data_IF_158106876789
#
_entry.id   IF_158106876789
#
_cell.length_a   1.000
_cell.length_b   1.000
_cell.length_c   1.000
_cell.angle_alpha   90.00
_cell.angle_beta   90.00
_cell.angle_gamma   90.00
#
_symmetry.space_group_name_H-M   'P 1'
#
loop_
_entity.id
_entity.type
_entity.pdbx_description
1 polymer ?
#
# COMPACT_ATOMS: atom_id res chain seq x y z
N UNK A 1 18.09 -5.96 0.46
CA UNK A 1 19.32 -6.79 -0.59
C UNK A 1 18.57 -6.29 -1.87
N UNK A 2 19.46 -5.96 -2.88
CA UNK A 2 18.50 -5.61 -4.28
C UNK A 2 18.98 -6.81 -5.08
N UNK A 3 17.90 -7.70 -5.36
CA UNK A 3 17.72 -8.54 -6.34
C UNK A 3 17.00 -8.50 -7.51
N UNK A 4 17.48 -7.88 -8.28
CA UNK A 4 17.02 -7.70 -9.40
C UNK A 4 17.47 -6.53 -10.34
N UNK A 5 17.89 -6.55 -11.92
CA UNK A 5 18.43 -5.32 -12.54
C UNK A 5 17.17 -5.01 -13.20
N UNK A 6 17.33 -3.73 -13.95
CA UNK A 6 16.24 -2.89 -14.96
C UNK A 6 16.79 -3.44 -16.06
N UNK A 7 15.87 -3.96 -16.68
CA UNK A 7 15.80 -4.25 -18.29
C UNK A 7 15.13 -3.21 -19.28
N UNK A 8 15.40 -2.22 -19.69
CA UNK A 8 14.46 -1.42 -20.44
C UNK A 8 14.34 -2.33 -21.85
N UNK A 9 15.07 -2.87 -22.62
CA UNK A 9 14.79 -3.09 -23.62
C UNK A 9 13.84 -4.39 -23.40
N UNK A 10 13.58 -4.59 -22.72
CA UNK A 10 12.66 -6.04 -22.62
C UNK A 10 11.18 -5.84 -22.13
N UNK A 11 10.74 -4.23 -21.65
CA UNK A 11 9.55 -3.34 -21.15
C UNK A 11 8.79 -4.57 -21.65
N UNK A 12 7.79 -4.79 -20.89
CA UNK A 12 6.37 -6.09 -21.21
C UNK A 12 5.35 -4.91 -20.50
N UNK A 13 5.07 -3.74 -21.33
CA UNK A 13 3.99 -2.40 -20.61
C UNK A 13 3.12 -3.51 -21.89
N UNK A 14 1.54 -3.39 -21.12
CA UNK A 14 0.07 -3.64 -21.67
C UNK A 14 -0.30 -2.42 -21.85
N UNK A 15 -0.81 -2.94 -23.35
CA UNK A 15 -1.75 -1.86 -24.14
C UNK A 15 -2.93 -1.62 -23.56
N UNK A 16 -3.28 -0.56 -22.59
CA UNK A 16 -4.92 -0.69 -22.05
C UNK A 16 -4.95 0.75 -22.15
N UNK A 17 -6.57 1.03 -22.30
CA UNK A 17 -7.53 2.10 -22.95
C UNK A 17 -7.24 2.91 -21.28
N UNK A 18 -7.17 4.14 -21.67
CA UNK A 18 -7.13 4.73 -20.50
C UNK A 18 -8.66 5.03 -19.56
N UNK A 19 -8.52 5.16 -18.56
CA UNK A 19 -9.66 5.31 -17.75
C UNK A 19 -10.70 6.94 -18.04
N UNK A 20 -11.74 7.04 -18.20
CA UNK A 20 -12.29 8.18 -18.37
C UNK A 20 -11.60 9.65 -16.78
N UNK A 21 -11.81 10.64 -17.56
CA UNK A 21 -10.81 11.64 -16.37
C UNK A 21 -11.89 12.93 -16.49
N UNK A 22 -12.41 13.21 -15.14
CA UNK A 22 -13.52 14.35 -14.89
C UNK A 22 -12.43 15.81 -13.97
N UNK A 23 -12.84 16.64 -14.20
CA UNK A 23 -12.73 17.91 -13.64
C UNK A 23 -13.84 18.92 -13.18
N UNK A 24 -14.24 18.32 -12.52
CA UNK A 24 -15.74 18.93 -11.62
C UNK A 24 -15.40 20.64 -11.62
N UNK A 25 -16.23 21.49 -12.54
CA UNK A 25 -16.55 22.84 -11.56
C UNK A 25 -16.23 23.19 -10.29
N UNK A 26 -16.41 24.15 -9.54
CA UNK A 26 -16.50 24.55 -8.23
C UNK A 26 -17.46 24.16 -7.50
N UNK A 27 -18.52 24.49 -8.61
CA UNK A 27 -20.25 24.81 -8.28
C UNK A 27 -20.48 22.89 -7.82
N UNK A 28 -20.13 22.24 -8.79
CA UNK A 28 -19.95 20.81 -9.11
C UNK A 28 -19.49 19.87 -7.68
N UNK A 29 -18.19 20.45 -7.28
CA UNK A 29 -17.16 20.04 -5.83
C UNK A 29 -18.01 20.08 -5.11
N UNK A 30 -19.36 21.11 -4.62
CA UNK A 30 -19.76 20.78 -3.23
C UNK A 30 -20.31 19.90 -2.70
N UNK A 31 -21.01 19.21 -3.84
CA UNK A 31 -21.62 17.63 -3.65
C UNK A 31 -21.26 16.85 -4.20
N UNK A 32 -20.24 15.82 -3.31
CA UNK A 32 -19.21 14.45 -3.99
C UNK A 32 -20.38 13.88 -4.31
N UNK A 33 -21.41 13.52 -3.60
CA UNK A 33 -22.50 11.83 -3.90
C UNK A 33 -22.80 12.50 -5.05
N UNK A 34 -23.75 13.72 -5.38
CA UNK A 34 -24.20 14.01 -6.24
C UNK A 34 -23.72 14.18 -7.20
N UNK A 35 -22.28 14.83 -7.85
CA UNK A 35 -21.53 14.12 -8.36
C UNK A 35 -20.60 12.85 -9.07
N UNK A 36 -20.91 12.20 -8.22
CA UNK A 36 -20.49 10.74 -8.60
C UNK A 36 -21.44 10.37 -9.17
N UNK A 37 -23.10 10.76 -8.86
CA UNK A 37 -24.15 9.60 -9.29
C UNK A 37 -24.07 10.41 -10.91
N UNK A 38 -23.62 11.58 -10.93
CA UNK A 38 -24.22 12.39 -12.78
C UNK A 38 -22.87 11.59 -13.38
N UNK A 39 -21.91 11.22 -13.01
CA UNK A 39 -20.60 11.02 -13.54
C UNK A 39 -20.95 9.11 -13.59
N UNK A 40 -21.84 8.19 -13.09
CA UNK A 40 -21.81 7.38 -12.85
C UNK A 40 -21.99 6.63 -14.27
N UNK A 41 -23.13 7.03 -15.08
CA UNK A 41 -23.69 6.32 -16.66
C UNK A 41 -22.12 6.20 -17.69
N UNK A 42 -21.45 7.54 -17.37
CA UNK A 42 -19.76 6.80 -18.05
C UNK A 42 -19.08 6.20 -17.84
N UNK A 43 -18.99 6.09 -16.68
CA UNK A 43 -17.69 5.32 -15.48
C UNK A 43 -18.35 3.84 -15.72
N UNK A 44 -19.30 3.47 -15.11
CA UNK A 44 -19.73 2.34 -14.75
C UNK A 44 -19.53 1.21 -15.83
N UNK A 45 -19.47 1.01 -17.01
CA UNK A 45 -18.56 0.10 -17.77
C UNK A 45 -17.16 -0.02 -17.94
N UNK A 46 -16.24 1.19 -17.21
CA UNK A 46 -15.01 1.13 -16.87
C UNK A 46 -14.59 0.46 -15.91
N UNK A 47 -16.10 0.68 -15.17
CA UNK A 47 -14.71 0.49 -13.51
C UNK A 47 -14.37 1.20 -12.52
N UNK A 48 -13.43 2.20 -13.09
CA UNK A 48 -12.67 3.15 -12.74
C UNK A 48 -13.20 4.55 -13.11
N UNK A 49 -12.45 5.46 -12.71
CA UNK A 49 -12.27 6.81 -13.09
C UNK A 49 -11.00 7.54 -12.37
N UNK A 50 -10.73 8.60 -13.05
CA UNK A 50 -9.98 9.90 -12.14
C UNK A 50 -10.74 11.36 -12.05
N UNK A 51 -10.91 11.72 -11.07
CA UNK A 51 -11.38 12.78 -10.81
C UNK A 51 -10.13 13.90 -10.20
N UNK A 52 -10.13 14.96 -10.73
CA UNK A 52 -9.17 16.23 -10.73
C UNK A 52 -9.78 17.27 -10.05
N UNK A 53 -9.59 17.25 -8.90
CA UNK A 53 -10.22 18.28 -8.15
C UNK A 53 -10.11 19.69 -8.23
N UNK A 54 -11.05 20.42 -8.53
CA UNK A 54 -10.77 22.02 -8.59
C UNK A 54 -9.44 22.86 -8.35
N UNK A 55 -8.56 23.48 -8.76
CA UNK A 55 -7.36 23.86 -8.37
C UNK A 55 -6.70 24.68 -7.09
N UNK A 56 -8.06 25.32 -6.94
CA UNK A 56 -8.38 26.13 -5.63
C UNK A 56 -7.98 25.11 -4.57
N UNK A 57 -8.29 23.73 -4.63
CA UNK A 57 -8.91 22.51 -3.66
C UNK A 57 -7.52 21.78 -3.09
N UNK A 58 -6.88 22.19 -1.91
CA UNK A 58 -5.35 21.79 -1.98
C UNK A 58 -5.50 21.53 -0.36
N UNK A 59 -5.99 20.58 0.11
CA UNK A 59 -6.28 20.43 1.63
C UNK A 59 -4.56 20.11 1.94
N UNK A 60 -4.45 20.87 3.65
CA UNK A 60 -2.92 20.54 3.87
C UNK A 60 -3.34 18.80 4.02
N UNK A 61 -1.52 18.48 4.53
CA UNK A 61 -1.53 16.90 4.90
C UNK A 61 -1.26 17.08 6.41
N UNK A 62 -1.92 16.55 7.27
CA UNK A 62 -1.06 16.62 8.94
C UNK A 62 0.21 15.64 9.00
N UNK A 63 -0.20 14.67 8.47
CA UNK A 63 0.83 13.30 8.32
C UNK A 63 2.22 13.93 7.96
N UNK A 64 2.45 15.51 7.68
CA UNK A 64 3.62 15.86 6.74
C UNK A 64 3.94 16.83 8.03
N UNK A 65 3.50 17.05 9.52
CA UNK A 65 4.07 17.34 10.18
C UNK A 65 5.57 16.31 11.23
N UNK A 66 6.54 17.42 11.31
CA UNK A 66 7.48 16.91 11.85
C UNK A 66 7.40 15.76 12.76
N UNK A 67 6.82 16.10 13.60
CA UNK A 67 6.83 14.90 14.75
C UNK A 67 5.64 13.57 14.13
N UNK A 68 5.03 14.25 13.63
CA UNK A 68 3.87 12.96 12.81
C UNK A 68 4.70 12.08 11.89
N UNK A 69 5.80 12.37 10.58
CA UNK A 69 6.86 12.23 9.73
C UNK A 69 7.85 11.56 10.18
N UNK A 70 8.50 11.95 11.18
CA UNK A 70 9.90 11.33 11.69
C UNK A 70 9.89 10.42 12.85
N UNK A 71 8.40 10.35 13.66
CA UNK A 71 7.94 9.77 15.42
C UNK A 71 7.17 8.58 15.30
N UNK A 72 6.52 8.27 14.49
CA UNK A 72 5.25 7.64 13.77
C UNK A 72 5.94 6.15 13.00
N UNK A 73 5.89 4.95 13.57
CA UNK A 73 6.23 3.63 12.89
C UNK A 73 4.95 3.34 12.54
N UNK A 74 4.76 2.70 11.31
CA UNK A 74 3.94 1.58 10.91
C UNK A 74 4.70 0.45 10.20
N UNK A 75 4.01 -0.60 10.24
CA UNK A 75 4.19 -1.86 9.92
C UNK A 75 4.34 -1.69 8.34
N UNK A 76 5.23 -2.55 7.93
CA UNK A 76 5.46 -2.88 6.21
C UNK A 76 4.90 -4.76 6.19
N UNK A 77 4.18 -5.10 5.17
CA UNK A 77 4.50 -6.24 4.46
C UNK A 77 5.45 -6.98 3.55
N UNK A 78 6.04 -7.78 3.52
CA UNK A 78 6.98 -7.92 2.11
C UNK A 78 6.18 -8.45 0.89
N UNK A 79 6.29 -7.99 0.10
CA UNK A 79 5.73 -8.15 -1.20
C UNK A 79 6.87 -8.81 -2.29
N UNK A 80 7.10 -10.17 -2.70
CA UNK A 80 7.52 -10.88 -3.96
C UNK A 80 6.86 -10.40 -5.21
N UNK A 81 7.09 -9.38 -6.01
CA UNK A 81 6.51 -9.06 -7.19
C UNK A 81 6.88 -10.22 -8.23
N UNK A 82 7.79 -10.49 -8.32
CA UNK A 82 8.05 -11.81 -9.61
C UNK A 82 7.17 -13.05 -9.21
N UNK A 83 6.50 -13.18 -8.18
CA UNK A 83 5.74 -14.08 -7.30
C UNK A 83 3.95 -14.02 -7.62
N UNK A 84 4.14 -12.52 -7.91
CA UNK A 84 2.45 -12.31 -7.88
C UNK A 84 1.50 -12.94 -8.86
N UNK A 85 2.09 -12.77 -9.87
CA UNK A 85 0.79 -13.91 -11.11
C UNK A 85 1.54 -15.76 -11.18
N UNK A 86 2.83 -15.68 -11.42
CA UNK A 86 3.11 -17.41 -11.77
C UNK A 86 4.24 -17.40 -10.84
N UNK A 87 3.61 -18.49 -9.80
CA UNK A 87 3.81 -19.21 -8.99
C UNK A 87 4.02 -20.83 -9.02
N UNK A 88 4.91 -21.34 -8.92
CA UNK A 88 5.51 -22.83 -8.72
C UNK A 88 4.48 -23.29 -7.84
N UNK A 89 3.39 -24.20 -8.02
CA UNK A 89 2.71 -24.99 -6.77
C UNK A 89 3.76 -26.08 -6.36
N UNK A 90 3.75 -25.43 -4.71
CA UNK A 90 4.55 -26.07 -3.93
C UNK A 90 4.31 -27.79 -4.17
N UNK A 91 5.38 -28.42 -4.35
CA UNK A 91 5.43 -30.04 -4.31
C UNK A 91 4.84 -29.98 -2.60
N UNK A 92 4.04 -30.75 -2.04
CA UNK A 92 4.06 -30.95 -0.65
C UNK A 92 5.03 -32.40 -0.88
N UNK A 93 6.25 -32.09 0.18
CA UNK A 93 7.14 -32.98 0.32
C UNK A 93 6.26 -34.03 1.61
N UNK A 94 6.01 -35.41 0.77
CA UNK A 94 5.21 -36.22 1.80
C UNK A 94 6.09 -36.60 2.14
N UNK A 95 5.93 -36.07 3.55
CA UNK A 95 6.70 -36.91 5.04
C UNK A 95 6.48 -38.24 5.03
N UNK A 96 7.06 -39.14 5.36
CA UNK A 96 7.24 -40.95 5.24
C UNK A 96 6.36 -40.42 6.39
N UNK A 97 4.94 -41.16 6.36
CA UNK A 97 3.97 -41.58 7.51
C UNK A 97 4.26 -42.98 8.38
N UNK A 98 5.78 -42.54 9.73
CA UNK A 98 5.86 -43.69 10.62
C UNK A 98 4.74 -43.58 11.33
N UNK A 99 4.25 -44.86 11.36
CA UNK A 99 2.71 -45.21 11.68
C UNK A 99 3.42 -45.21 13.47
N UNK A 100 3.09 -44.70 14.25
CA UNK A 100 3.16 -44.86 15.64
C UNK A 100 1.39 -45.50 15.91
N UNK A 101 1.76 -46.72 16.38
CA UNK A 101 0.50 -47.60 17.28
C UNK A 101 -0.07 -46.89 18.37
N UNK A 102 -0.79 -46.32 18.20
CA UNK A 102 -1.31 -45.83 19.64
C UNK A 102 -2.12 -46.90 20.52
N UNK A 103 -1.33 -47.33 21.60
CA UNK A 103 -1.91 -48.32 22.40
C UNK A 103 -2.08 -47.41 23.39
N UNK A 104 -3.94 -47.60 23.75
CA UNK A 104 -4.69 -47.10 24.98
C UNK A 104 -4.21 -47.99 25.96
N UNK A 105 -3.92 -47.23 26.92
CA UNK A 105 -4.33 -47.50 28.28
C UNK A 105 -4.64 -46.77 29.15
N UNK A 106 -5.87 -47.06 29.52
CA UNK A 106 -7.15 -46.47 30.74
C UNK A 106 -6.14 -46.18 31.48
N UNK A 107 -6.40 -44.85 32.40
CA UNK A 107 -6.47 -44.78 34.04
C UNK A 107 -7.12 -43.21 34.63
N UNK A 108 -7.69 -43.56 35.44
CA UNK A 108 -8.59 -42.65 36.18
C UNK A 108 -7.91 -41.12 37.24
N UNK A 109 -7.96 -40.18 37.18
CA UNK A 109 -8.39 -39.17 37.77
C UNK A 109 -7.33 -38.69 38.82
N UNK A 110 -7.69 -37.02 38.97
CA UNK A 110 -7.11 -36.13 39.94
C UNK A 110 -5.66 -35.79 39.97
N UNK A 111 -5.75 -34.38 39.93
CA UNK A 111 -4.12 -33.84 40.90
C UNK A 111 -3.97 -32.41 40.36
N UNK A 112 -3.75 -31.02 40.52
CA UNK A 112 -3.49 -29.91 40.08
C UNK A 112 -2.19 -29.99 39.90
N UNK A 113 -2.16 -28.55 39.14
CA UNK A 113 -0.56 -27.20 39.13
C UNK A 113 0.36 -28.38 38.78
N UNK A 114 1.03 -27.95 37.67
CA UNK A 114 2.43 -27.36 37.41
C UNK A 114 2.89 -26.58 35.66
N UNK A 115 3.44 -25.63 36.17
CA UNK A 115 3.86 -24.71 34.92
C UNK A 115 5.11 -25.75 34.38
N UNK A 116 4.85 -25.84 33.03
CA UNK A 116 5.31 -26.11 31.91
C UNK A 116 5.62 -25.48 30.92
N UNK A 117 6.65 -24.27 31.04
CA UNK A 117 7.22 -23.83 29.66
C UNK A 117 7.09 -25.02 28.13
N UNK A 118 6.24 -24.36 27.09
CA UNK A 118 6.10 -25.43 26.21
C UNK A 118 7.12 -24.34 25.51
N UNK A 119 8.14 -25.00 24.60
CA UNK A 119 9.22 -24.40 23.88
C UNK A 119 8.57 -24.40 22.62
N UNK A 120 7.91 -23.43 22.05
CA UNK A 120 7.35 -23.33 20.59
C UNK A 120 8.18 -23.77 19.62
N UNK A 121 8.15 -24.67 19.18
CA UNK A 121 8.61 -25.29 18.40
C UNK A 121 8.26 -24.28 16.95
N UNK A 122 9.24 -23.55 16.11
CA UNK A 122 8.97 -22.80 15.00
C UNK A 122 8.82 -23.69 13.86
N UNK A 123 7.66 -23.97 13.86
CA UNK A 123 6.78 -24.72 13.12
C UNK A 123 6.28 -23.54 12.08
N UNK A 124 7.22 -22.89 11.14
CA UNK A 124 7.05 -22.28 9.87
C UNK A 124 6.87 -22.82 8.73
N UNK A 125 5.17 -23.13 9.01
CA UNK A 125 4.21 -23.46 7.87
C UNK A 125 4.55 -22.43 7.11
N UNK A 126 5.27 -21.84 5.76
CA UNK A 126 4.71 -21.04 5.37
C UNK A 126 3.37 -20.44 4.50
N UNK A 127 3.19 -20.03 5.49
CA UNK A 127 1.27 -19.54 5.15
C UNK A 127 1.42 -18.42 3.97
N UNK A 128 0.59 -18.79 3.13
CA UNK A 128 0.00 -18.22 2.01
C UNK A 128 -0.36 -16.67 2.85
N UNK A 129 0.39 -15.81 1.77
CA UNK A 129 0.68 -14.31 1.86
C UNK A 129 1.53 -13.49 2.05
N UNK A 130 1.77 -12.37 2.19
CA UNK A 130 2.99 -11.42 2.38
C UNK A 130 3.52 -11.55 3.57
N UNK A 131 4.31 -11.72 3.94
CA UNK A 131 5.42 -11.55 4.98
C UNK A 131 5.66 -9.86 5.80
N UNK A 132 5.37 -10.87 7.11
CA UNK A 132 5.71 -9.43 7.97
C UNK A 132 7.05 -8.42 7.34
N UNK A 133 6.94 -7.32 7.19
CA UNK A 133 7.87 -6.53 6.83
C UNK A 133 8.81 -5.55 7.81
N UNK A 134 9.26 -5.04 7.96
CA UNK A 134 10.08 -4.06 9.09
C UNK A 134 9.31 -3.18 9.19
N UNK A 135 9.18 -2.31 10.36
CA UNK A 135 8.77 -1.03 11.21
C UNK A 135 9.36 0.59 10.30
N UNK A 136 8.49 1.30 10.04
CA UNK A 136 9.30 2.24 9.53
C UNK A 136 8.72 3.49 9.97
N UNK A 137 9.22 4.49 9.89
CA UNK A 137 8.36 5.99 10.10
C UNK A 137 8.27 6.30 8.67
N UNK A 138 7.66 7.39 8.33
CA UNK A 138 7.53 8.00 7.50
C UNK A 138 8.58 8.39 6.58
N UNK A 139 9.75 9.44 7.38
CA UNK A 139 10.71 9.50 6.83
C UNK A 139 11.99 8.33 6.42
N UNK A 140 12.16 7.18 6.99
CA UNK A 140 12.74 6.31 6.94
C UNK A 140 12.46 5.49 5.46
N UNK A 141 11.02 5.14 5.24
CA UNK A 141 10.46 4.61 4.63
C UNK A 141 11.10 5.06 3.23
N UNK A 142 10.32 6.54 2.92
CA UNK A 142 10.76 7.57 1.99
C UNK A 142 12.29 7.42 1.64
N UNK A 143 13.01 7.57 2.59
CA UNK A 143 14.60 7.31 2.11
C UNK A 143 14.89 5.96 1.78
N UNK A 144 14.09 4.73 1.92
CA UNK A 144 14.58 3.52 1.72
C UNK A 144 14.03 3.20 0.10
N UNK A 145 12.82 3.77 0.19
CA UNK A 145 12.09 3.71 -1.50
C UNK A 145 12.82 4.02 -2.21
N UNK A 146 13.03 5.89 -2.00
CA UNK A 146 14.05 6.51 -2.87
C UNK A 146 15.46 5.97 -3.34
N UNK A 147 16.06 5.30 -1.70
CA UNK A 147 17.19 4.36 -2.24
C UNK A 147 17.20 3.27 -3.46
N UNK A 148 16.02 2.22 -2.78
CA UNK A 148 15.87 1.49 -4.10
C UNK A 148 15.38 1.91 -5.18
N UNK A 149 14.95 2.80 -5.46
CA UNK A 149 14.82 3.20 -6.90
C UNK A 149 16.18 3.67 -7.39
N UNK A 150 16.63 4.17 -6.95
CA UNK A 150 17.80 4.74 -7.25
C UNK A 150 19.00 3.51 -7.46
N UNK A 151 18.95 3.12 -6.44
CA UNK A 151 19.34 1.43 -7.01
C UNK A 151 19.20 0.49 -8.05
N UNK A 152 17.50 0.02 -8.40
CA UNK A 152 17.17 -1.00 -9.08
C UNK A 152 17.22 -0.26 -10.53
N UNK A 153 17.16 1.21 -10.74
CA UNK A 153 17.46 1.89 -11.81
C UNK A 153 18.63 1.74 -12.97
N UNK A 154 19.34 1.59 -11.30
CA UNK A 154 20.81 1.47 -11.98
C UNK A 154 21.73 3.43 -12.54
N UNK A 155 21.06 3.93 -11.12
CA UNK A 155 22.16 5.06 -11.49
C UNK A 155 23.98 5.28 -10.85
N UNK A 156 24.45 4.21 -11.44
CA UNK A 156 25.87 3.48 -11.54
C UNK A 156 26.62 3.12 -12.23
N UNK A 157 27.25 3.58 -12.67
CA UNK A 157 28.71 3.62 -13.91
C UNK A 157 28.61 3.42 -15.23
N UNK A 158 28.84 4.31 -15.94
CA UNK A 158 29.70 4.72 -17.26
C UNK A 158 31.01 4.88 -16.73
N UNK A 159 31.89 4.21 -16.42
CA UNK A 159 33.58 4.65 -15.89
C UNK A 159 33.29 5.12 -17.18
N UNK A 160 34.06 6.58 -17.11
CA UNK A 160 34.86 7.44 -17.91
C UNK A 160 33.29 8.31 -18.06
N UNK A 161 32.65 9.14 -16.88
CA UNK A 161 31.89 10.22 -17.25
C UNK A 161 32.57 11.31 -16.26
N UNK A 162 32.94 12.60 -15.97
CA UNK A 162 33.48 13.61 -14.78
C UNK A 162 32.08 13.99 -13.56
N UNK A 163 32.65 13.48 -12.53
CA UNK A 163 32.09 14.37 -11.47
C UNK A 163 30.91 15.30 -11.14
N UNK A 164 31.29 15.93 -12.42
CA UNK A 164 30.25 17.11 -12.52
C UNK A 164 29.36 17.13 -13.31
N UNK A 165 29.44 15.93 -14.30
CA UNK A 165 28.06 15.89 -15.35
C UNK A 165 27.54 14.73 -14.68
N UNK A 166 28.26 14.22 -13.82
CA UNK A 166 27.35 12.77 -13.13
C UNK A 166 26.30 13.82 -12.29
N UNK A 167 26.63 14.77 -11.37
CA UNK A 167 25.74 15.79 -10.52
C UNK A 167 24.81 16.43 -11.02
N UNK A 168 25.12 16.87 -12.50
CA UNK A 168 24.00 17.46 -13.12
C UNK A 168 23.01 16.58 -14.35
N UNK A 169 23.20 15.03 -14.88
CA UNK A 169 22.92 13.92 -14.84
C UNK A 169 21.79 13.33 -13.63
N UNK A 170 22.49 13.50 -12.71
CA UNK A 170 21.62 12.73 -11.35
C UNK A 170 20.85 13.61 -10.80
N UNK A 171 20.22 15.16 -11.17
CA UNK A 171 19.91 15.61 -10.76
C UNK A 171 18.39 15.67 -12.33
N UNK A 172 18.78 15.21 -12.97
CA UNK A 172 18.14 15.26 -14.52
C UNK A 172 17.54 13.80 -14.84
N UNK A 173 17.98 12.42 -14.61
CA UNK A 173 17.22 11.53 -14.61
C UNK A 173 16.15 10.68 -13.90
N UNK A 174 15.46 10.39 -14.25
CA UNK A 174 14.45 9.31 -13.48
C UNK A 174 13.84 8.66 -14.24
N UNK A 175 13.24 7.63 -13.88
CA UNK A 175 12.74 6.42 -14.88
C UNK A 175 11.10 7.36 -15.20
N UNK A 176 10.28 7.19 -16.15
CA UNK A 176 9.08 7.72 -16.56
C UNK A 176 8.15 6.58 -15.65
N UNK A 177 6.38 6.77 -16.30
CA UNK A 177 5.65 6.24 -15.90
C UNK A 177 5.96 5.01 -16.42
N UNK A 178 5.95 4.93 -18.08
CA UNK A 178 5.93 4.39 -19.02
C UNK A 178 7.10 3.14 -18.89
N UNK A 179 8.42 3.38 -18.40
CA UNK A 179 9.22 2.59 -18.03
C UNK A 179 8.59 1.88 -16.87
N UNK A 180 8.56 2.70 -15.68
CA UNK A 180 7.96 1.70 -14.70
C UNK A 180 7.24 0.95 -14.67
N UNK A 181 6.47 0.95 -15.18
CA UNK A 181 5.33 0.16 -15.82
C UNK A 181 5.63 -0.88 -16.77
N UNK A 182 6.27 -1.21 -17.69
CA UNK A 182 6.83 -2.05 -18.50
C UNK A 182 7.66 -2.94 -17.49
N UNK A 183 8.78 -2.25 -16.80
CA UNK A 183 8.83 -3.31 -15.82
C UNK A 183 8.75 -4.13 -14.90
N UNK A 184 7.76 -2.91 -14.32
CA UNK A 184 7.02 -3.83 -13.22
C UNK A 184 6.37 -5.18 -13.91
N UNK A 185 5.80 -5.20 -15.27
CA UNK A 185 4.96 -6.08 -16.30
C UNK A 185 6.05 -6.83 -16.50
N UNK A 186 6.84 -7.03 -16.57
CA UNK A 186 8.45 -7.81 -17.17
C UNK A 186 8.39 -8.74 -16.09
N UNK A 187 8.63 -8.08 -14.80
CA UNK A 187 9.09 -9.00 -13.53
C UNK A 187 8.17 -9.85 -13.14
N UNK A 188 6.61 -8.87 -12.86
CA UNK A 188 4.94 -9.89 -12.87
C UNK A 188 5.10 -11.36 -13.80
N UNK A 189 5.35 -11.48 -15.00
CA UNK A 189 4.90 -12.14 -16.16
C UNK A 189 6.13 -12.98 -16.13
N UNK A 190 7.21 -12.36 -16.68
CA UNK A 190 8.85 -13.23 -16.97
C UNK A 190 9.81 -12.87 -16.34
N UNK A 191 10.04 -13.15 -15.22
CA UNK A 191 11.09 -12.71 -13.87
C UNK A 191 12.19 -13.47 -14.20
N UNK A 192 13.40 -12.57 -14.49
CA UNK A 192 14.58 -13.16 -14.56
C UNK A 192 15.74 -13.53 -13.28
N UNK A 193 14.55 -12.62 -12.09
CA UNK A 193 15.34 -12.31 -10.93
C UNK A 193 14.34 -12.19 -9.91
N UNK A 194 14.37 -12.47 -8.61
CA UNK A 194 13.39 -11.96 -7.37
C UNK A 194 13.68 -10.74 -7.48
N UNK A 195 12.20 -9.98 -7.23
CA UNK A 195 12.24 -8.58 -6.61
C UNK A 195 11.32 -8.56 -5.28
N UNK A 196 11.98 -8.13 -4.72
CA UNK A 196 11.00 -7.80 -2.95
C UNK A 196 10.84 -6.68 -2.83
N UNK A 197 10.01 -6.20 -2.28
CA UNK A 197 9.45 -4.32 -2.38
C UNK A 197 8.37 -5.04 -0.69
N UNK A 198 8.97 -3.50 0.30
CA UNK A 198 7.80 -3.16 0.98
C UNK A 198 6.39 -2.65 0.75
N UNK A 199 5.63 -2.78 1.59
CA UNK A 199 4.11 -2.12 1.63
C UNK A 199 2.92 -2.22 2.50
N UNK A 200 3.42 -0.67 3.38
CA UNK A 200 2.39 -0.20 4.17
C UNK A 200 0.76 -0.14 3.84
N UNK A 201 0.33 -1.35 3.83
CA UNK A 201 -1.32 -1.22 3.30
C UNK A 201 -1.95 -1.48 4.50
N UNK A 202 -3.37 -1.09 4.41
CA UNK A 202 -4.60 -0.97 5.05
C UNK A 202 -3.98 -0.43 7.04
N UNK A 203 -3.63 0.63 6.74
CA UNK A 203 -3.22 1.42 7.71
C UNK A 203 -4.27 1.66 8.45
N UNK A 204 -5.01 1.44 9.36
CA UNK A 204 -6.12 2.52 10.83
C UNK A 204 -5.98 3.78 10.93
N UNK A 205 -6.12 4.75 9.68
CA UNK A 205 -5.98 6.24 10.26
C UNK A 205 -7.58 6.40 11.39
N UNK A 206 -8.17 5.65 12.24
CA UNK A 206 -8.24 6.00 13.46
C UNK A 206 -7.17 6.17 14.91
N UNK A 207 -5.99 5.04 14.38
CA UNK A 207 -4.77 5.00 15.14
C UNK A 207 -3.80 5.82 14.54
N UNK A 208 -3.41 5.62 13.28
CA UNK A 208 -2.15 6.13 12.45
C UNK A 208 -2.38 7.68 11.81
N UNK A 209 -3.64 8.24 12.56
CA UNK A 209 -4.27 9.62 11.73
C UNK A 209 -4.32 9.44 10.35
N UNK A 210 -5.07 10.50 9.76
CA UNK A 210 -5.39 10.95 8.48
C UNK A 210 -4.31 11.80 7.88
N UNK A 211 -4.75 11.96 6.28
CA UNK A 211 -4.26 12.70 5.20
C UNK A 211 -4.63 13.92 4.94
N UNK A 212 -6.29 13.75 5.58
CA UNK A 212 -6.91 14.87 5.84
C UNK A 212 -7.03 15.40 7.77
N UNK A 213 -6.82 16.90 7.14
CA UNK A 213 -7.14 17.53 8.58
C UNK A 213 -8.50 16.99 8.88
N UNK A 214 -8.61 17.03 10.32
CA UNK A 214 -10.02 16.89 11.25
C UNK A 214 -10.40 17.96 11.49
N UNK A 215 -11.85 18.38 11.53
CA UNK A 215 -12.46 19.61 12.32
C UNK A 215 -12.69 19.13 13.43
N UNK A 216 -11.56 19.72 14.56
CA UNK A 216 -11.88 19.72 15.67
C UNK A 216 -13.47 21.19 16.91
N UNK A 217 -14.37 19.92 17.04
CA UNK A 217 -15.67 21.07 17.36
C UNK A 217 -15.45 21.84 18.27
N UNK A 218 -14.14 21.88 18.80
CA UNK A 218 -13.89 23.15 20.46
C UNK A 218 -13.38 24.23 19.70
N UNK A 219 -13.10 24.62 18.58
CA UNK A 219 -12.45 25.94 18.20
C UNK A 219 -12.87 26.68 16.77
N UNK A 220 -14.29 27.22 17.40
CA UNK A 220 -15.65 27.58 16.40
C UNK A 220 -15.11 28.60 15.27
N UNK A 221 -14.19 29.42 15.85
CA UNK A 221 -13.49 30.58 15.39
C UNK A 221 -12.44 29.94 13.99
N UNK A 222 -11.76 28.59 14.18
CA UNK A 222 -10.84 27.87 13.53
C UNK A 222 -11.20 26.79 12.89
N UNK A 223 -12.67 27.05 11.81
CA UNK A 223 -12.89 25.67 11.31
C UNK A 223 -11.94 25.79 10.06
N UNK A 224 -11.16 24.24 9.70
CA UNK A 224 -10.64 24.47 8.67
C UNK A 224 -11.65 24.13 7.19
N UNK A 225 -11.95 24.79 6.40
CA UNK A 225 -12.64 24.20 5.53
C UNK A 225 -12.55 23.04 4.71
N UNK A 226 -11.43 22.22 4.76
CA UNK A 226 -10.68 21.42 4.31
C UNK A 226 -11.32 19.98 5.07
N UNK A 227 -11.11 20.47 6.48
CA UNK A 227 -12.04 19.19 7.75
C UNK A 227 -13.50 19.17 7.76
N UNK A 228 -13.86 20.40 7.06
CA UNK A 228 -15.64 19.72 6.95
C UNK A 228 -16.02 19.59 5.40
N UNK A 229 -15.32 19.43 4.08
CA UNK A 229 -15.40 19.27 2.93
C UNK A 229 -16.18 17.70 2.83
N UNK A 230 -16.97 17.78 1.81
CA UNK A 230 -17.93 16.68 1.62
C UNK A 230 -16.71 15.46 1.07
N UNK A 231 -15.56 15.88 0.34
CA UNK A 231 -14.43 15.08 -0.46
C UNK A 231 -13.35 14.82 0.82
N UNK A 232 -13.43 15.21 2.18
CA UNK A 232 -12.93 14.62 2.92
C UNK A 232 -13.33 13.35 3.56
N UNK A 233 -12.17 12.20 2.86
CA UNK A 233 -12.17 10.54 2.96
C UNK A 233 -13.03 10.09 4.22
N UNK A 234 -12.92 11.34 5.43
CA UNK A 234 -13.83 10.94 7.18
C UNK A 234 -14.71 11.09 7.05
N UNK A 235 -15.38 12.16 5.95
CA UNK A 235 -16.42 12.76 5.87
C UNK A 235 -17.26 12.35 5.27
N UNK A 236 -17.30 11.56 3.66
CA UNK A 236 -17.41 10.82 2.64
C UNK A 236 -18.80 9.64 3.03
N UNK A 237 -18.22 9.22 3.78
CA UNK A 237 -19.28 7.79 4.21
C UNK A 237 -20.04 8.93 4.72
N UNK A 238 -20.40 9.51 5.21
CA UNK A 238 -21.28 10.23 6.42
C UNK A 238 -22.13 10.96 5.28
N UNK A 239 -21.95 11.40 4.23
CA UNK A 239 -22.69 12.36 3.53
C UNK A 239 -24.20 12.17 3.09
N UNK A 240 -24.93 12.87 3.30
CA UNK A 240 -26.14 12.92 2.71
C UNK A 240 -26.33 11.90 1.47
N UNK A 241 -26.94 10.94 1.69
CA UNK A 241 -27.19 10.11 0.41
C UNK A 241 -26.26 9.10 0.38
N UNK A 242 -25.53 8.82 1.22
CA UNK A 242 -24.48 7.58 1.47
C UNK A 242 -25.36 6.66 2.32
N UNK A 243 -25.94 5.33 2.34
CA UNK A 243 -26.53 4.26 2.67
C UNK A 243 -25.35 3.96 4.41
N UNK A 244 -24.35 4.05 4.10
CA UNK A 244 -23.24 4.52 5.30
C UNK A 244 -23.21 5.36 6.20
N UNK A 245 -24.07 6.15 6.19
CA UNK A 245 -24.62 6.96 6.64
C UNK A 245 -25.33 6.67 8.14
N UNK A 246 -25.73 5.82 7.90
CA UNK A 246 -27.08 4.44 8.93
C UNK A 246 -26.36 3.91 9.99
N UNK A 247 -24.94 3.75 9.63
CA UNK A 247 -23.47 2.85 10.37
C UNK A 247 -23.40 3.48 11.67
N UNK A 248 -23.29 3.33 12.64
CA UNK A 248 -22.99 3.86 13.71
C UNK A 248 -21.92 3.46 14.21
N UNK A 249 -21.39 2.35 13.60
CA UNK A 249 -19.95 1.64 14.10
C UNK A 249 -19.06 2.35 13.11
N UNK A 250 -18.09 2.73 13.91
CA UNK A 250 -16.56 3.00 13.11
C UNK A 250 -15.94 1.85 12.84
N UNK A 251 -16.37 1.30 11.51
CA UNK A 251 -15.86 -0.37 10.77
C UNK A 251 -14.51 0.86 10.24
N UNK A 252 -13.25 0.20 10.53
CA UNK A 252 -12.19 0.12 9.35
C UNK A 252 -12.43 -0.09 8.16
N UNK A 253 -11.92 0.59 7.49
CA UNK A 253 -11.51 0.34 6.21
C UNK A 253 -12.88 0.45 5.45
N UNK A 254 -14.03 0.61 5.72
CA UNK A 254 -15.42 0.98 5.15
C UNK A 254 -15.45 1.78 5.21
N UNK A 255 -15.68 2.20 6.76
CA UNK A 255 -16.49 3.66 7.58
C UNK A 255 -14.67 4.57 7.51
N UNK A 256 -13.93 3.95 8.43
CA UNK A 256 -13.00 4.85 8.45
C UNK A 256 -12.04 4.52 7.64
N UNK A 257 -11.03 5.45 6.99
CA UNK A 257 -10.26 5.53 5.86
C UNK A 257 -9.38 4.55 6.62
N UNK A 258 -8.25 4.14 5.34
CA UNK A 258 -7.37 3.72 5.71
C UNK A 258 -6.89 4.05 4.71
N UNK A 259 -5.24 4.30 5.24
CA UNK A 259 -4.00 4.67 4.65
C UNK A 259 -2.63 3.68 4.27
N UNK A 260 -2.32 3.96 2.72
CA UNK A 260 -1.36 3.29 2.07
C UNK A 260 -0.75 3.68 1.47
N UNK A 261 0.59 3.43 2.33
CA UNK A 261 2.32 3.77 2.43
C UNK A 261 3.29 3.18 1.38
N UNK A 262 2.98 3.35 0.06
CA UNK A 262 3.62 2.58 -1.18
C UNK A 262 5.30 3.00 -1.48
N UNK A 263 6.00 2.21 -1.79
CA UNK A 263 7.37 2.30 -2.93
C UNK A 263 6.64 1.90 -3.90
N UNK A 264 8.25 2.21 -5.28
CA UNK A 264 8.33 1.84 -6.33
C UNK A 264 7.89 -0.01 -6.15
N UNK A 265 7.14 -0.11 -7.05
CA UNK A 265 6.44 -1.57 -7.53
C UNK A 265 5.60 -1.84 -6.10
N UNK A 266 5.08 -1.59 -5.32
CA UNK A 266 4.28 -2.02 -4.21
C UNK A 266 2.82 -2.20 -4.82
N UNK A 267 2.31 -3.45 -4.74
CA UNK A 267 0.95 -3.90 -5.22
C UNK A 267 -0.25 -4.30 -4.53
N UNK A 268 -1.14 -3.83 -5.03
CA UNK A 268 -2.64 -4.21 -4.84
C UNK A 268 -3.22 -5.24 -5.41
N UNK A 269 -3.66 -5.84 -5.03
CA UNK A 269 -3.98 -7.35 -5.63
C UNK A 269 -5.73 -7.94 -5.22
#
# INVERSE_FOLDING_TARGET
>A
QTYGKWHPDESNRPEIDDAPVFTPTEEEFKDAIGYIASIRPQVEKYGICRIVPPSSWRPPCPLKEKSFWKCTEFNTRVQQVDKLQNREPKKKETQPRVQKKRKRRKKLRFGMSQKLRSAESADQDEKFGFQSGSDFTLEEFQKYADMFKEQYFGMKGSDEISLFEIKQHKEMWRPSVEEIEGEYWRIVVCPDDEVEVDYGADLDTAIFSSGFPKSYLSDANKQDPYGLSCWNLNNLRRQPRSVLSFETEDISGVVVPWLYVGMCFSSFC
#
